data_IF_183366384254
#
_entry.id   IF_183366384254
#
_cell.length_a   1.000
_cell.length_b   1.000
_cell.length_c   1.000
_cell.angle_alpha   90.00
_cell.angle_beta   90.00
_cell.angle_gamma   90.00
#
_symmetry.space_group_name_H-M   'P 1'
#
loop_
_entity.id
_entity.type
_entity.pdbx_description
1 polymer ?
#
# COMPACT_ATOMS: atom_id res chain seq x y z
N UNK A 1 53.38 -7.68 22.59
CA UNK A 1 51.76 -8.16 22.81
C UNK A 1 50.63 -8.30 22.99
N UNK A 2 50.57 -6.61 23.54
CA UNK A 2 49.26 -5.92 23.56
C UNK A 2 48.98 -5.42 22.19
N UNK A 3 49.80 -5.12 21.18
CA UNK A 3 48.69 -4.68 19.71
C UNK A 3 48.88 -5.91 19.20
N UNK A 4 48.92 -7.11 19.27
CA UNK A 4 48.74 -8.65 18.22
C UNK A 4 47.34 -8.77 19.16
N UNK A 5 46.58 -8.64 20.52
CA UNK A 5 45.72 -8.72 20.63
C UNK A 5 44.86 -8.15 20.53
N UNK A 6 45.01 -6.50 20.29
CA UNK A 6 43.93 -5.51 19.77
C UNK A 6 43.74 -5.69 18.49
N UNK A 7 44.82 -6.07 17.54
CA UNK A 7 44.62 -6.40 16.42
C UNK A 7 43.42 -7.75 16.20
N UNK A 8 43.58 -8.51 16.62
CA UNK A 8 42.87 -9.73 16.93
C UNK A 8 41.62 -9.97 17.76
N UNK A 9 41.21 -8.89 18.33
CA UNK A 9 39.76 -8.87 18.36
C UNK A 9 39.41 -7.50 17.82
N UNK A 10 40.05 -6.47 17.41
CA UNK A 10 39.46 -5.72 16.17
C UNK A 10 38.68 -6.50 14.80
N UNK A 11 39.78 -7.28 14.68
CA UNK A 11 39.51 -8.66 13.11
C UNK A 11 38.23 -9.41 13.98
N UNK A 12 38.57 -9.83 14.98
CA UNK A 12 36.95 -10.97 15.44
C UNK A 12 35.57 -9.83 15.18
N UNK A 13 35.68 -8.36 16.11
CA UNK A 13 34.49 -7.56 15.68
C UNK A 13 33.82 -7.56 14.80
N UNK A 14 34.87 -7.14 13.63
CA UNK A 14 34.55 -6.98 11.80
C UNK A 14 33.77 -8.19 11.38
N UNK A 15 34.53 -9.30 11.81
CA UNK A 15 34.03 -10.51 11.36
C UNK A 15 32.10 -10.67 12.07
N UNK A 16 32.33 -10.47 13.28
CA UNK A 16 30.68 -10.57 14.00
C UNK A 16 30.21 -9.36 13.49
N UNK A 17 30.19 -8.38 13.27
CA UNK A 17 29.34 -7.67 12.08
C UNK A 17 28.75 -7.74 10.70
N UNK A 18 29.63 -9.00 9.47
CA UNK A 18 29.12 -9.32 8.59
C UNK A 18 28.39 -10.12 8.77
N UNK A 19 27.86 -10.67 9.91
CA UNK A 19 26.51 -12.10 10.00
C UNK A 19 25.20 -11.53 9.96
N UNK A 20 24.83 -9.82 9.85
CA UNK A 20 23.38 -9.23 9.98
C UNK A 20 23.45 -8.96 8.75
N UNK A 21 24.04 -8.54 7.51
CA UNK A 21 23.39 -8.82 6.10
C UNK A 21 22.44 -9.58 5.82
N UNK A 22 21.81 -9.56 6.54
CA UNK A 22 20.17 -10.28 5.65
C UNK A 22 20.14 -9.70 4.39
N UNK A 23 20.51 -10.86 3.07
CA UNK A 23 19.43 -10.36 1.88
C UNK A 23 18.51 -9.95 1.78
N UNK A 24 18.09 -8.25 1.51
CA UNK A 24 16.70 -7.54 1.23
C UNK A 24 16.13 -9.47 0.53
N UNK A 25 15.08 -9.59 0.87
CA UNK A 25 14.00 -10.94 0.02
C UNK A 25 13.98 -10.65 -0.83
N UNK A 26 14.35 -11.40 -2.05
CA UNK A 26 14.12 -10.82 -3.59
C UNK A 26 12.44 -10.46 -3.37
N UNK A 27 12.24 -9.60 -4.31
CA UNK A 27 10.74 -9.06 -4.70
C UNK A 27 9.99 -10.20 -4.77
N UNK A 28 9.52 -10.52 -4.10
CA UNK A 28 8.41 -11.09 -4.07
C UNK A 28 7.13 -10.77 -4.54
N UNK A 29 5.87 -11.46 -5.53
CA UNK A 29 4.67 -10.79 -5.90
C UNK A 29 3.65 -11.38 -5.10
N UNK A 30 3.25 -10.69 -4.10
CA UNK A 30 2.05 -11.12 -3.23
C UNK A 30 1.07 -11.92 -3.90
N UNK A 31 0.85 -13.11 -3.18
CA UNK A 31 -0.42 -13.52 -3.78
C UNK A 31 -1.92 -13.11 -4.88
N UNK A 32 -1.87 -13.59 -5.81
CA UNK A 32 -3.30 -12.97 -6.18
C UNK A 32 -4.75 -14.05 -5.76
N UNK A 33 -5.60 -13.00 -4.90
CA UNK A 33 -6.24 -13.58 -4.38
C UNK A 33 -7.36 -14.61 -5.18
N UNK A 34 -7.78 -15.63 -5.00
CA UNK A 34 -8.68 -16.19 -5.55
C UNK A 34 -10.19 -16.25 -6.29
N UNK A 35 -10.42 -14.57 -5.15
CA UNK A 35 -11.96 -14.10 -4.84
C UNK A 35 -11.98 -12.70 -4.98
N UNK A 36 -12.26 -11.80 -5.50
CA UNK A 36 -12.58 -10.75 -4.71
C UNK A 36 -14.12 -9.98 -5.67
N UNK A 37 -14.62 -8.96 -4.29
CA UNK A 37 -15.65 -8.75 -5.19
C UNK A 37 -15.57 -7.03 -4.49
N UNK A 38 -16.56 -6.24 -5.38
CA UNK A 38 -17.05 -4.93 -5.14
C UNK A 38 -18.46 -4.75 -5.39
N UNK A 39 -18.68 -3.89 -4.01
CA UNK A 39 -20.44 -3.61 -4.32
C UNK A 39 -21.22 -4.82 -4.40
N UNK A 40 -21.07 -5.82 -3.87
CA UNK A 40 -21.28 -7.10 -3.88
C UNK A 40 -21.37 -7.72 -5.24
N UNK A 41 -20.32 -7.40 -6.00
CA UNK A 41 -20.44 -7.93 -7.75
C UNK A 41 -18.63 -8.40 -7.60
N UNK A 42 -18.80 -10.07 -8.29
CA UNK A 42 -17.47 -10.50 -8.24
C UNK A 42 -16.53 -10.46 -9.36
N UNK A 43 -15.38 -9.98 -9.16
CA UNK A 43 -14.05 -9.50 -9.98
C UNK A 43 -13.77 -10.69 -10.91
N UNK A 44 -14.01 -10.62 -12.03
CA UNK A 44 -13.54 -11.79 -12.82
C UNK A 44 -12.11 -12.38 -12.82
N UNK A 45 -11.25 -12.39 -11.98
CA UNK A 45 -9.84 -12.69 -12.03
C UNK A 45 -9.44 -14.07 -12.50
N UNK A 46 -9.99 -14.48 -13.17
CA UNK A 46 -10.38 -15.57 -14.17
C UNK A 46 -9.61 -15.47 -15.57
N UNK A 47 -10.37 -14.25 -16.00
CA UNK A 47 -10.28 -13.60 -17.07
C UNK A 47 -8.17 -13.12 -16.82
N UNK A 48 -7.54 -13.13 -18.02
CA UNK A 48 -6.13 -13.23 -17.76
C UNK A 48 -5.89 -11.31 -17.76
N UNK A 49 -6.66 -10.33 -18.59
CA UNK A 49 -6.51 -9.08 -18.67
C UNK A 49 -6.72 -8.53 -17.25
N UNK A 50 -7.77 -9.20 -16.56
CA UNK A 50 -7.97 -8.45 -15.34
C UNK A 50 -7.17 -8.75 -13.98
N UNK A 51 -6.40 -9.97 -13.93
CA UNK A 51 -5.55 -10.62 -13.39
C UNK A 51 -4.53 -9.62 -13.37
N UNK A 52 -4.07 -9.74 -14.38
CA UNK A 52 -2.67 -8.75 -14.90
C UNK A 52 -2.92 -7.62 -14.22
N UNK A 53 -3.93 -6.51 -14.96
CA UNK A 53 -4.51 -5.38 -14.06
C UNK A 53 -4.07 -5.22 -12.35
N UNK A 54 -4.83 -6.35 -12.10
CA UNK A 54 -4.78 -6.79 -10.59
C UNK A 54 -3.40 -6.61 -9.75
N UNK A 55 -2.52 -7.78 -10.44
CA UNK A 55 -1.15 -7.84 -10.42
C UNK A 55 -0.53 -6.63 -10.32
N UNK A 56 -0.54 -5.70 -11.30
CA UNK A 56 0.32 -4.78 -11.31
C UNK A 56 -0.34 -3.46 -9.97
N UNK A 57 -1.67 -3.10 -10.49
CA UNK A 57 -1.72 -2.28 -9.05
C UNK A 57 -1.74 -2.60 -7.83
N UNK A 58 -1.86 -4.15 -7.22
CA UNK A 58 -1.08 -4.68 -6.24
C UNK A 58 0.62 -4.73 -5.93
N UNK A 59 0.96 -4.57 -6.91
CA UNK A 59 2.60 -4.82 -7.04
C UNK A 59 3.06 -3.03 -6.60
N UNK A 60 2.30 -1.87 -7.48
CA UNK A 60 2.60 -0.57 -7.18
C UNK A 60 2.52 -0.38 -5.60
N UNK A 61 1.20 -0.41 -5.18
CA UNK A 61 0.77 -0.21 -4.26
C UNK A 61 1.87 -1.12 -3.04
N UNK A 62 2.13 -2.12 -3.37
CA UNK A 62 2.93 -2.32 -1.87
C UNK A 62 4.15 -1.96 -2.02
N UNK A 63 4.92 -1.34 -2.89
CA UNK A 63 6.38 -0.64 -3.18
C UNK A 63 6.37 0.55 -3.54
N UNK A 64 5.42 1.17 -2.99
CA UNK A 64 5.03 2.37 -3.00
C UNK A 64 4.68 3.12 -1.26
N UNK A 65 5.80 2.53 -0.54
CA UNK A 65 5.67 2.62 0.85
C UNK A 65 5.22 3.88 1.41
N UNK A 66 5.70 5.13 0.96
CA UNK A 66 5.35 6.68 1.57
C UNK A 66 3.79 6.76 1.13
N UNK A 67 3.52 6.89 -0.42
CA UNK A 67 2.32 6.80 -0.60
C UNK A 67 1.54 5.98 -0.09
N UNK A 68 1.12 4.80 0.45
CA UNK A 68 0.86 3.63 0.75
C UNK A 68 0.78 4.06 2.19
N UNK A 69 1.46 4.67 2.96
CA UNK A 69 1.73 5.21 4.55
C UNK A 69 0.75 6.02 4.31
N UNK A 70 1.27 6.76 3.79
CA UNK A 70 0.22 8.69 3.17
C UNK A 70 -1.49 8.05 3.36
N UNK A 71 -1.87 7.14 2.81
CA UNK A 71 -3.38 7.21 2.46
C UNK A 71 -3.33 6.16 3.09
N UNK A 72 -3.03 5.56 4.28
CA UNK A 72 -3.39 4.59 5.51
C UNK A 72 -3.87 5.80 6.15
N UNK A 73 -2.80 6.53 6.46
CA UNK A 73 -2.96 7.77 7.44
C UNK A 73 -4.21 8.94 7.25
N UNK A 74 -4.56 8.59 6.18
CA UNK A 74 -5.85 9.75 5.52
C UNK A 74 -7.10 8.80 5.67
N UNK A 75 -6.94 7.27 5.49
CA UNK A 75 -7.57 6.50 6.11
C UNK A 75 -8.50 6.03 6.82
N UNK A 76 -7.53 6.10 8.33
CA UNK A 76 -8.09 6.28 9.65
C UNK A 76 -8.48 8.01 9.93
N UNK A 77 -8.36 8.58 9.17
CA UNK A 77 -9.14 9.91 9.52
C UNK A 77 -10.26 9.91 8.55
N UNK A 78 -10.48 9.93 7.93
CA UNK A 78 -11.45 10.25 6.54
C UNK A 78 -12.60 8.99 6.44
N UNK A 79 -12.05 7.69 6.53
CA UNK A 79 -13.43 6.62 6.29
C UNK A 79 -14.28 6.87 7.43
N UNK A 80 -13.70 6.99 8.43
CA UNK A 80 -14.67 7.05 10.13
C UNK A 80 -15.87 8.66 9.86
N UNK A 81 -15.78 9.18 8.92
CA UNK A 81 -17.02 10.41 8.60
C UNK A 81 -17.44 10.00 7.26
N UNK A 82 -17.09 8.81 6.21
CA UNK A 82 -17.38 8.69 5.28
C UNK A 82 -18.47 7.69 5.07
N UNK A 83 -18.44 6.67 5.88
CA UNK A 83 -18.83 5.33 6.09
C UNK A 83 -20.24 5.38 6.84
N UNK A 84 -20.81 6.59 7.70
CA UNK A 84 -21.97 6.38 8.11
C UNK A 84 -22.90 7.38 7.24
N UNK A 85 -22.06 8.36 6.18
CA UNK A 85 -22.92 9.21 5.20
C UNK A 85 -23.28 7.81 4.52
N UNK A 86 -22.34 6.79 3.95
CA UNK A 86 -22.88 6.12 2.77
C UNK A 86 -24.08 5.38 2.79
N UNK A 87 -23.70 4.38 4.55
CA UNK A 87 -25.21 3.67 5.52
C UNK A 87 -25.85 4.60 5.13
N UNK A 88 -26.19 5.64 5.49
CA UNK A 88 -27.34 6.54 5.39
C UNK A 88 -27.86 6.40 4.72
N UNK A 89 -27.18 7.03 3.44
CA UNK A 89 -27.78 6.96 2.04
C UNK A 89 -28.33 5.48 0.88
N UNK A 90 -28.11 4.69 1.51
CA UNK A 90 -28.45 3.01 1.43
C UNK A 90 -26.91 2.79 -0.07
N UNK A 91 -25.93 3.44 0.19
CA UNK A 91 -24.94 3.23 -0.46
C UNK A 91 -23.89 2.21 -0.20
N UNK A 92 -23.40 1.22 -0.68
CA UNK A 92 -22.47 -0.18 -0.61
C UNK A 92 -21.43 0.51 0.14
N UNK A 93 -20.84 0.08 0.87
CA UNK A 93 -19.64 0.62 1.63
C UNK A 93 -18.62 0.51 1.08
N UNK A 94 -18.31 -0.64 -0.06
CA UNK A 94 -17.12 0.08 -0.90
C UNK A 94 -16.92 1.23 -1.73
N UNK A 95 -17.86 1.57 -1.88
CA UNK A 95 -17.61 3.35 -2.76
C UNK A 95 -16.86 4.46 -1.84
N UNK A 96 -16.24 3.78 -0.35
CA UNK A 96 -15.26 4.51 -0.12
C UNK A 96 -13.82 4.46 -0.34
N UNK A 97 -13.95 3.60 -1.31
CA UNK A 97 -12.56 3.44 -2.09
C UNK A 97 -12.69 4.28 -3.30
N UNK A 98 -13.61 4.73 -3.73
CA UNK A 98 -13.43 5.03 -4.97
C UNK A 98 -12.74 6.63 -4.57
N UNK A 99 -13.30 7.63 -3.29
CA UNK A 99 -12.92 8.43 -2.26
C UNK A 99 -10.96 8.43 -2.81
N UNK A 100 -10.35 7.09 -2.31
CA UNK A 100 -9.57 6.93 -2.45
C UNK A 100 -8.36 7.13 -4.19
N UNK A 101 -9.15 6.60 -5.19
CA UNK A 101 -9.07 6.24 -6.03
C UNK A 101 -9.02 7.86 -6.70
N UNK A 102 -9.75 8.66 -6.54
CA UNK A 102 -10.06 9.32 -6.91
C UNK A 102 -9.51 11.06 -6.67
N UNK A 103 -8.67 11.02 -5.24
CA UNK A 103 -7.42 12.04 -4.52
C UNK A 103 -7.15 11.81 -3.42
N UNK A 104 -7.06 10.24 -3.10
CA UNK A 104 -5.97 9.65 -2.12
C UNK A 104 -6.47 10.13 -0.84
N UNK A 105 -7.82 10.14 -0.44
CA UNK A 105 -8.26 10.95 0.33
C UNK A 105 -8.25 12.89 0.37
N UNK A 106 -7.21 13.15 -0.42
CA UNK A 106 -7.24 14.65 0.17
C UNK A 106 -8.40 15.63 -0.03
N UNK A 107 -8.70 16.39 0.85
CA UNK A 107 -10.20 17.15 0.03
C UNK A 107 -9.43 18.32 0.31
N UNK A 108 -8.00 18.66 -0.49
CA UNK A 108 -7.78 19.78 -1.27
C UNK A 108 -7.45 19.38 -2.30
N UNK A 109 -7.59 18.10 -3.45
CA UNK A 109 -7.12 17.99 -4.40
C UNK A 109 -8.26 18.40 -4.99
N UNK A 110 -7.27 18.81 -6.78
CA UNK A 110 -8.10 19.70 -8.04
C UNK A 110 -7.64 19.34 -8.99
N UNK A 111 -8.40 18.76 -9.67
CA UNK A 111 -8.34 18.85 -11.04
C UNK A 111 -7.96 19.76 -11.93
N UNK A 112 -7.52 19.75 -12.87
CA UNK A 112 -7.28 20.35 -14.21
C UNK A 112 -8.73 20.64 -14.78
N UNK A 113 -9.85 19.86 -15.13
CA UNK A 113 -10.90 20.27 -14.73
C UNK A 113 -11.69 21.10 -14.06
N UNK A 114 -10.95 21.15 -12.51
CA UNK A 114 -11.79 21.85 -11.24
C UNK A 114 -12.89 21.25 -10.61
N UNK A 115 -12.56 19.98 -11.02
CA UNK A 115 -13.00 18.71 -10.01
C UNK A 115 -12.41 18.70 -9.06
N UNK A 116 -13.53 18.71 -7.75
CA UNK A 116 -12.34 19.00 -6.55
C UNK A 116 -13.21 18.65 -5.22
N UNK A 117 -12.34 18.74 -4.38
CA UNK A 117 -12.36 17.47 -2.93
C UNK A 117 -12.06 16.29 -3.27
N UNK A 118 -12.81 15.35 -1.76
CA UNK A 118 -12.37 13.95 -1.98
C UNK A 118 -12.99 13.19 -3.02
N UNK A 119 -13.99 13.34 -3.46
CA UNK A 119 -14.68 12.80 -4.65
C UNK A 119 -14.74 13.29 -5.96
N UNK A 120 -13.43 14.46 -6.15
CA UNK A 120 -13.72 14.67 -7.31
C UNK A 120 -14.84 14.95 -8.19
N UNK A 121 -15.47 15.90 -7.59
CA UNK A 121 -17.16 16.16 -8.35
C UNK A 121 -17.12 17.47 -9.01
#
# INVERSE_FOLDING_TARGET
>A
MIMRLLSTISFLLLMLCTQNLQAIDPVNSLPIPSKIQFAGQTIPLDRYDMRERFDREQTIITYQHSTSLLLIKRANKYLPIIEPILKKNNIPDDFKYLAVIESSLDPRAQSPAKAAGIWQL
#
